data_IF_670511871359
#
_entry.id   IF_670511871359
#
_cell.length_a   1.000
_cell.length_b   1.000
_cell.length_c   1.000
_cell.angle_alpha   90.00
_cell.angle_beta   90.00
_cell.angle_gamma   90.00
#
_symmetry.space_group_name_H-M   'P 1'
#
loop_
_entity.id
_entity.type
_entity.pdbx_description
1 polymer ?
#
# COMPACT_ATOMS: atom_id res chain seq x y z
N UNK A 1 -10.71 19.22 13.56
CA UNK A 1 -10.98 20.48 12.36
C UNK A 1 -9.95 19.40 11.45
N UNK A 2 -10.66 19.69 9.86
CA UNK A 2 -10.58 18.68 9.00
C UNK A 2 -9.17 19.19 8.20
N UNK A 3 -8.55 18.13 7.44
CA UNK A 3 -6.80 19.33 6.84
C UNK A 3 -7.83 20.12 5.58
N UNK A 4 -8.93 19.32 5.15
CA UNK A 4 -9.64 20.31 4.10
C UNK A 4 -10.32 21.50 4.62
N UNK A 5 -10.91 21.48 5.98
CA UNK A 5 -11.29 22.88 6.21
C UNK A 5 -10.27 23.74 6.66
N UNK A 6 -9.26 23.30 6.73
CA UNK A 6 -7.95 24.47 7.19
C UNK A 6 -7.37 24.71 5.24
N UNK A 7 -7.47 23.99 4.44
CA UNK A 7 -6.95 24.59 3.28
C UNK A 7 -7.95 25.55 2.73
N UNK A 8 -9.48 24.81 2.79
CA UNK A 8 -10.55 25.86 2.26
C UNK A 8 -10.62 27.36 2.98
N UNK A 9 -10.45 27.55 4.29
CA UNK A 9 -10.45 28.77 4.91
C UNK A 9 -8.71 29.32 4.49
N UNK A 10 -7.36 28.83 4.72
CA UNK A 10 -6.56 29.27 3.93
C UNK A 10 -6.92 29.86 2.59
N UNK A 11 -7.48 29.47 1.99
CA UNK A 11 -7.93 29.55 0.28
C UNK A 11 -9.16 30.99 0.28
N UNK A 12 -9.72 31.00 1.01
CA UNK A 12 -10.63 31.91 1.66
C UNK A 12 -10.16 33.10 1.96
N UNK A 13 -9.28 33.10 2.96
CA UNK A 13 -8.79 34.43 3.26
C UNK A 13 -7.40 34.87 2.04
N UNK A 14 -7.00 34.01 1.01
CA UNK A 14 -6.28 34.58 0.10
C UNK A 14 -7.18 34.87 -1.08
N UNK A 15 -8.25 34.81 -1.38
CA UNK A 15 -8.99 35.35 -2.52
C UNK A 15 -10.04 36.72 -1.86
N UNK A 16 -10.17 36.61 -0.42
CA UNK A 16 -10.29 37.50 0.24
C UNK A 16 -10.70 39.00 -0.69
N UNK A 17 -9.67 39.89 -0.56
CA UNK A 17 -9.30 40.48 -1.02
C UNK A 17 -9.88 40.79 -2.70
N UNK A 18 -9.92 39.92 -3.39
CA UNK A 18 -9.99 40.30 -5.10
C UNK A 18 -12.00 40.33 -4.85
N UNK A 19 -11.81 39.10 -3.85
CA UNK A 19 -13.90 39.33 -3.58
C UNK A 19 -14.43 40.31 -3.05
N UNK A 20 -13.85 40.97 -2.28
CA UNK A 20 -14.26 42.54 -1.66
C UNK A 20 -13.93 43.73 -2.56
N UNK A 21 -12.72 43.52 -3.59
CA UNK A 21 -12.31 44.28 -4.56
C UNK A 21 -13.82 44.34 -5.74
N UNK A 22 -14.35 43.04 -5.87
CA UNK A 22 -15.28 43.20 -7.00
C UNK A 22 -16.53 43.43 -6.22
N UNK A 23 -16.70 42.71 -5.07
CA UNK A 23 -17.78 43.61 -4.21
C UNK A 23 -18.24 44.66 -4.13
N UNK A 24 -17.25 45.71 -3.84
CA UNK A 24 -16.95 47.11 -3.68
C UNK A 24 -17.31 47.62 -4.92
N UNK A 25 -16.60 47.02 -6.06
CA UNK A 25 -16.93 47.72 -7.65
C UNK A 25 -18.17 47.84 -8.19
N UNK A 26 -19.07 46.55 -7.97
CA UNK A 26 -20.11 45.86 -7.71
C UNK A 26 -21.19 47.20 -7.16
N UNK A 27 -20.82 47.52 -6.30
CA UNK A 27 -21.44 48.17 -5.20
C UNK A 27 -21.63 49.70 -5.47
N UNK A 28 -20.07 50.41 -6.14
CA UNK A 28 -20.27 51.24 -6.61
C UNK A 28 -21.23 51.52 -7.80
N UNK A 29 -20.96 50.59 -8.82
CA UNK A 29 -21.58 50.76 -9.77
C UNK A 29 -23.55 50.87 -9.69
N UNK A 30 -23.81 50.19 -9.23
CA UNK A 30 -25.21 49.78 -8.55
C UNK A 30 -25.61 50.88 -7.56
N UNK A 31 -24.66 50.98 -7.17
CA UNK A 31 -25.56 52.32 -5.78
C UNK A 31 -24.98 53.75 -7.42
N UNK A 32 -23.91 54.13 -8.14
CA UNK A 32 -24.42 55.08 -8.83
C UNK A 32 -25.78 54.78 -9.61
N UNK A 33 -25.80 53.61 -9.95
CA UNK A 33 -27.22 53.11 -11.24
C UNK A 33 -28.47 54.12 -10.52
N UNK A 34 -28.44 53.50 -9.45
CA UNK A 34 -29.54 54.00 -8.40
C UNK A 34 -30.02 55.33 -8.37
N UNK A 35 -28.83 55.97 -7.73
CA UNK A 35 -28.71 57.42 -7.43
C UNK A 35 -29.18 58.33 -8.92
N UNK A 36 -28.80 57.86 -10.27
CA UNK A 36 -29.07 58.30 -11.54
C UNK A 36 -30.26 57.95 -11.62
N UNK A 37 -31.31 56.66 -11.27
CA UNK A 37 -32.56 56.61 -11.70
C UNK A 37 -33.24 57.32 -10.13
N UNK A 38 -33.27 57.17 -9.37
CA UNK A 38 -33.68 58.40 -8.21
C UNK A 38 -33.61 59.77 -9.00
N UNK A 39 -32.52 60.53 -9.95
CA UNK A 39 -32.31 61.98 -10.11
C UNK A 39 -33.32 62.20 -11.59
N UNK A 40 -33.40 60.93 -12.08
CA UNK A 40 -34.24 60.56 -12.95
C UNK A 40 -35.82 60.82 -13.04
N UNK A 41 -36.11 60.12 -11.51
CA UNK A 41 -37.16 60.25 -11.18
C UNK A 41 -37.97 61.73 -10.81
N UNK A 42 -36.85 62.44 -9.76
CA UNK A 42 -37.24 63.46 -9.80
C UNK A 42 -36.94 64.51 -10.61
N UNK A 43 -36.34 64.36 -11.30
CA UNK A 43 -36.61 65.59 -12.78
C UNK A 43 -37.84 65.12 -13.57
N UNK A 44 -38.40 64.33 -13.81
CA UNK A 44 -39.46 63.72 -14.15
C UNK A 44 -40.84 64.01 -13.65
N UNK A 45 -40.98 64.22 -11.93
CA UNK A 45 -41.88 64.31 -10.87
C UNK A 45 -41.63 66.12 -11.14
N UNK A 46 -40.98 67.41 -11.36
CA UNK A 46 -40.90 68.30 -11.10
C UNK A 46 -41.01 69.10 -12.88
N UNK A 47 -41.12 68.14 -13.59
CA UNK A 47 -41.24 69.00 -15.25
C UNK A 47 -42.19 68.09 -15.63
N UNK A 48 -43.15 68.40 -15.93
CA UNK A 48 -44.29 67.18 -16.49
C UNK A 48 -43.83 66.55 -17.62
N UNK A 49 -42.42 66.03 -17.89
CA UNK A 49 -41.89 65.20 -18.65
C UNK A 49 -42.52 63.90 -18.72
N UNK A 50 -43.01 63.54 -19.74
CA UNK A 50 -43.03 61.38 -19.88
C UNK A 50 -41.36 60.96 -19.35
N UNK A 51 -41.14 60.07 -18.57
CA UNK A 51 -40.02 59.28 -18.83
C UNK A 51 -39.89 58.61 -20.09
N UNK A 52 -39.10 59.20 -20.83
CA UNK A 52 -38.59 58.88 -22.18
C UNK A 52 -38.47 57.58 -22.21
N UNK A 53 -39.13 56.38 -22.91
CA UNK A 53 -38.39 54.99 -22.81
C UNK A 53 -37.21 54.70 -22.77
N UNK A 54 -36.37 55.77 -23.67
CA UNK A 54 -35.20 55.82 -23.80
C UNK A 54 -33.93 55.91 -22.61
N UNK A 55 -34.87 56.30 -21.49
CA UNK A 55 -33.85 55.97 -20.20
C UNK A 55 -33.95 55.05 -19.57
N UNK A 56 -35.41 54.14 -19.78
CA UNK A 56 -36.08 52.79 -19.11
C UNK A 56 -35.03 52.07 -20.12
N UNK A 57 -34.86 51.89 -21.07
CA UNK A 57 -34.17 51.08 -22.10
C UNK A 57 -32.45 51.09 -21.29
N UNK A 58 -31.82 52.18 -21.12
CA UNK A 58 -30.91 52.49 -21.06
C UNK A 58 -30.44 51.76 -19.23
N UNK A 59 -31.19 51.72 -18.86
CA UNK A 59 -30.69 51.15 -17.39
C UNK A 59 -31.39 49.93 -17.31
N UNK A 60 -32.00 49.35 -18.04
CA UNK A 60 -32.12 47.87 -17.84
C UNK A 60 -30.65 47.06 -18.95
N UNK A 61 -30.41 47.92 -19.83
CA UNK A 61 -28.99 47.56 -20.69
C UNK A 61 -28.28 47.48 -19.38
N UNK A 62 -27.86 48.47 -18.48
CA UNK A 62 -26.96 48.28 -17.74
C UNK A 62 -26.59 47.89 -17.10
N UNK A 63 -27.90 47.09 -15.79
CA UNK A 63 -28.40 46.05 -14.81
C UNK A 63 -28.41 44.68 -15.74
N UNK A 64 -28.37 44.47 -16.78
CA UNK A 64 -28.17 43.08 -17.67
C UNK A 64 -26.87 43.06 -17.74
N UNK A 65 -26.38 44.11 -17.87
CA UNK A 65 -24.69 44.56 -18.80
C UNK A 65 -23.51 43.68 -17.35
N UNK A 66 -23.97 44.06 -16.17
CA UNK A 66 -23.49 43.71 -14.57
C UNK A 66 -24.02 43.02 -14.48
N UNK A 67 -24.92 42.21 -14.77
CA UNK A 67 -25.14 40.35 -14.11
C UNK A 67 -24.33 39.81 -14.96
N UNK A 68 -24.40 39.76 -16.39
CA UNK A 68 -23.42 38.77 -16.72
C UNK A 68 -21.88 39.29 -16.23
N UNK A 69 -21.34 40.31 -16.09
CA UNK A 69 -20.10 40.39 -15.72
C UNK A 69 -19.80 39.29 -14.34
N UNK A 70 -21.11 39.89 -13.77
CA UNK A 70 -20.92 39.17 -12.22
C UNK A 70 -20.75 37.11 -12.09
N UNK A 71 -21.64 36.74 -13.21
CA UNK A 71 -21.76 35.35 -13.52
C UNK A 71 -20.44 34.93 -14.30
N UNK A 72 -20.06 35.88 -15.01
CA UNK A 72 -18.34 35.54 -15.92
C UNK A 72 -17.76 35.31 -14.78
N UNK A 73 -17.38 36.63 -13.77
CA UNK A 73 -16.15 36.41 -12.98
C UNK A 73 -16.65 35.73 -11.62
N UNK A 74 -17.88 35.20 -11.14
CA UNK A 74 -18.13 34.08 -10.59
C UNK A 74 -17.51 32.51 -11.05
N UNK A 75 -17.76 32.23 -12.42
CA UNK A 75 -17.72 31.13 -13.23
C UNK A 75 -16.03 30.69 -13.24
N UNK A 76 -15.52 32.07 -13.42
CA UNK A 76 -13.76 32.58 -13.57
C UNK A 76 -13.26 31.43 -12.15
N UNK A 77 -13.73 32.12 -11.70
CA UNK A 77 -13.34 31.73 -9.93
C UNK A 77 -13.53 30.25 -9.86
N UNK A 78 -14.72 29.58 -9.93
CA UNK A 78 -15.35 28.09 -9.78
C UNK A 78 -14.46 27.42 -10.55
N UNK A 79 -14.05 27.78 -11.75
CA UNK A 79 -13.27 27.44 -12.70
C UNK A 79 -11.82 26.98 -11.96
N UNK A 80 -11.23 28.09 -11.30
CA UNK A 80 -9.64 27.94 -11.06
C UNK A 80 -9.89 27.13 -9.76
N UNK A 81 -10.60 27.18 -9.10
CA UNK A 81 -11.02 26.60 -8.10
C UNK A 81 -10.84 24.96 -8.31
N UNK A 82 -11.64 24.57 -9.10
CA UNK A 82 -12.10 23.39 -9.36
C UNK A 82 -11.04 22.66 -10.40
N UNK A 83 -10.20 23.35 -11.25
CA UNK A 83 -8.67 22.94 -11.81
C UNK A 83 -7.84 22.63 -10.68
N UNK A 84 -7.31 23.47 -9.84
CA UNK A 84 -6.32 23.74 -8.86
C UNK A 84 -6.71 21.87 -7.80
N UNK A 85 -8.00 21.99 -7.23
CA UNK A 85 -8.64 20.56 -6.74
C UNK A 85 -8.34 19.36 -7.49
N UNK A 86 -8.75 19.71 -8.54
CA UNK A 86 -8.21 18.29 -8.99
C UNK A 86 -6.61 17.59 -9.57
N UNK A 87 -5.91 18.67 -9.87
CA UNK A 87 -4.21 18.84 -10.09
C UNK A 87 -4.27 18.19 -8.88
N UNK A 88 -4.61 18.78 -7.36
CA UNK A 88 -4.00 17.96 -6.41
C UNK A 88 -4.47 16.26 -6.10
N UNK A 89 -5.75 16.50 -6.33
CA UNK A 89 -5.91 14.83 -6.51
C UNK A 89 -5.02 13.53 -7.40
N UNK A 90 -4.86 14.39 -8.38
CA UNK A 90 -3.68 13.42 -9.41
C UNK A 90 -2.31 13.33 -8.99
N UNK A 91 -2.19 14.45 -8.55
CA UNK A 91 -0.67 14.30 -7.76
C UNK A 91 -0.92 13.60 -6.42
N UNK A 92 -1.76 13.66 -5.78
CA UNK A 92 -1.81 12.51 -4.56
C UNK A 92 -2.02 10.97 -5.02
N UNK A 93 -2.68 10.39 -5.88
CA UNK A 93 -2.81 9.79 -7.15
C UNK A 93 -1.95 9.29 -7.39
N UNK A 94 -0.61 9.95 -8.37
CA UNK A 94 0.79 9.37 -9.03
C UNK A 94 1.31 8.86 -7.88
N UNK A 95 1.82 9.88 -6.45
CA UNK A 95 2.61 9.56 -5.48
C UNK A 95 1.93 8.25 -4.68
N UNK A 96 0.93 7.41 -4.67
CA UNK A 96 0.59 6.71 -4.25
C UNK A 96 0.67 5.62 -5.17
N UNK A 97 0.16 5.85 -6.35
CA UNK A 97 0.72 4.53 -7.44
C UNK A 97 2.62 4.32 -7.32
N UNK A 98 3.20 5.45 -7.46
CA UNK A 98 4.25 5.33 -7.18
C UNK A 98 4.52 4.47 -6.03
N UNK A 99 4.30 4.97 -4.92
CA UNK A 99 4.85 4.50 -3.64
C UNK A 99 4.23 2.73 -3.82
N UNK A 100 3.05 2.43 -4.20
CA UNK A 100 2.58 0.85 -4.54
C UNK A 100 3.68 -0.05 -5.61
N UNK A 101 3.89 0.70 -6.64
CA UNK A 101 4.80 -0.13 -7.55
C UNK A 101 6.06 -0.23 -6.96
N UNK A 102 6.64 0.55 -6.32
CA UNK A 102 8.16 0.53 -5.30
C UNK A 102 8.14 -0.31 -4.41
N UNK A 103 6.79 -0.50 -3.62
CA UNK A 103 6.45 -1.56 -2.75
C UNK A 103 6.53 -3.00 -3.46
N UNK A 104 5.53 -3.36 -4.21
CA UNK A 104 5.71 -4.56 -5.04
C UNK A 104 6.94 -4.94 -5.42
N UNK A 105 7.72 -4.01 -6.20
CA UNK A 105 8.88 -4.32 -6.63
C UNK A 105 10.14 -4.98 -5.56
N UNK A 106 9.68 -4.07 -4.38
CA UNK A 106 10.65 -4.16 -3.20
C UNK A 106 10.35 -5.65 -2.88
N UNK A 107 9.10 -6.30 -2.64
CA UNK A 107 8.24 -7.31 -2.44
C UNK A 107 8.81 -8.43 -3.37
N UNK A 108 9.05 -8.22 -4.59
CA UNK A 108 8.88 -9.32 -5.40
C UNK A 108 10.68 -9.58 -5.83
N UNK A 109 11.26 -8.98 -5.51
CA UNK A 109 12.74 -8.80 -5.12
C UNK A 109 13.00 -9.72 -3.92
N UNK A 110 12.63 -9.30 -2.67
CA UNK A 110 12.59 -10.43 -1.56
C UNK A 110 12.65 -11.52 -1.64
N UNK A 111 11.33 -11.81 -2.63
CA UNK A 111 10.82 -13.37 -2.72
C UNK A 111 11.78 -13.61 -3.67
N UNK A 112 12.42 -13.19 -4.53
CA UNK A 112 13.10 -13.84 -5.34
C UNK A 112 14.43 -13.87 -5.04
N UNK A 113 15.04 -12.70 -4.45
CA UNK A 113 16.29 -12.92 -3.52
C UNK A 113 16.02 -14.45 -2.62
N UNK A 114 14.71 -14.79 -1.38
CA UNK A 114 14.97 -15.56 -0.73
C UNK A 114 14.77 -17.00 -1.46
N UNK A 115 14.46 -17.05 -2.56
CA UNK A 115 13.66 -18.21 -3.47
C UNK A 115 15.26 -18.79 -4.14
N UNK A 116 16.19 -17.54 -4.68
CA UNK A 116 17.47 -17.99 -5.39
C UNK A 116 18.54 -18.34 -3.98
N UNK A 117 18.30 -18.12 -3.02
CA UNK A 117 19.44 -18.26 -2.07
C UNK A 117 19.14 -19.33 -1.73
N UNK A 118 17.70 -20.02 -1.15
CA UNK A 118 17.57 -20.93 -0.72
C UNK A 118 17.59 -22.41 -1.16
N UNK A 119 17.42 -21.89 -2.62
CA UNK A 119 17.08 -23.35 -3.53
C UNK A 119 18.75 -23.44 -4.12
N UNK A 120 19.35 -22.38 -4.09
CA UNK A 120 20.66 -22.43 -4.57
C UNK A 120 21.75 -23.21 -3.63
N UNK A 121 21.15 -22.92 -2.04
CA UNK A 121 22.08 -24.01 -1.05
C UNK A 121 22.61 -25.09 -0.93
N UNK A 122 23.43 -25.43 -1.05
CA UNK A 122 24.57 -26.82 -1.06
C UNK A 122 23.81 -27.87 0.39
N UNK A 123 23.31 -27.57 1.53
CA UNK A 123 22.58 -27.93 2.46
C UNK A 123 21.49 -27.85 2.01
N UNK A 124 20.44 -29.85 2.63
CA UNK A 124 18.98 -29.61 2.12
C UNK A 124 18.53 -28.67 3.44
N UNK A 125 17.29 -28.10 3.12
CA UNK A 125 17.15 -27.02 4.18
C UNK A 125 15.61 -27.37 4.33
N UNK A 126 14.63 -26.92 5.55
CA UNK A 126 13.76 -27.66 5.50
C UNK A 126 12.76 -26.46 7.07
N UNK A 127 11.60 -26.13 6.30
CA UNK A 127 10.86 -24.99 7.28
C UNK A 127 9.56 -26.27 7.72
N UNK A 128 9.83 -26.02 9.17
CA UNK A 128 8.26 -26.74 9.32
C UNK A 128 7.68 -25.65 10.47
N UNK A 129 6.09 -26.26 10.84
CA UNK A 129 5.85 -25.74 11.45
C UNK A 129 6.00 -26.41 13.30
N UNK A 130 5.30 -26.14 14.34
CA UNK A 130 5.38 -26.40 15.67
C UNK A 130 5.08 -28.25 16.07
N UNK A 131 3.94 -28.43 15.10
CA UNK A 131 3.55 -30.02 15.11
C UNK A 131 4.25 -30.65 13.89
N UNK A 132 5.23 -30.00 13.28
CA UNK A 132 6.31 -31.05 12.06
C UNK A 132 5.93 -30.84 10.83
N UNK A 133 4.69 -30.53 10.69
CA UNK A 133 4.24 -30.54 9.27
C UNK A 133 5.54 -29.33 8.59
N UNK A 134 5.97 -29.64 7.59
CA UNK A 134 6.51 -29.22 6.45
C UNK A 134 5.79 -27.56 5.62
N UNK A 135 6.00 -26.60 5.92
CA UNK A 135 5.83 -25.16 5.71
C UNK A 135 6.89 -25.30 4.39
N UNK A 136 8.09 -25.43 4.52
CA UNK A 136 8.79 -25.39 3.08
C UNK A 136 9.92 -25.79 2.50
N UNK A 137 10.25 -26.15 1.68
CA UNK A 137 11.43 -27.09 1.70
C UNK A 137 12.62 -26.66 0.27
N UNK A 138 13.91 -26.88 0.38
CA UNK A 138 14.13 -26.20 -1.01
C UNK A 138 14.88 -27.39 -1.55
N UNK A 139 14.92 -26.97 -2.80
CA UNK A 139 15.24 -27.59 -4.58
C UNK A 139 15.92 -28.56 -3.72
N UNK A 140 17.08 -28.84 -3.47
CA UNK A 140 17.84 -30.30 -2.90
C UNK A 140 17.00 -31.04 -2.27
N UNK A 141 16.67 -30.66 -1.05
CA UNK A 141 15.80 -31.99 -0.57
C UNK A 141 14.41 -32.61 -1.51
N UNK A 142 14.00 -32.03 -2.53
CA UNK A 142 13.35 -32.75 -3.55
C UNK A 142 14.08 -33.64 -4.22
N UNK A 143 15.35 -33.54 -4.60
CA UNK A 143 16.30 -34.05 -5.65
C UNK A 143 16.57 -35.78 -4.73
N UNK A 144 17.47 -34.76 -3.45
CA UNK A 144 17.74 -36.20 -2.82
C UNK A 144 17.07 -36.92 -1.92
N UNK A 145 15.52 -36.61 -1.69
CA UNK A 145 14.61 -37.35 -1.29
C UNK A 145 13.68 -38.24 -2.49
N UNK A 146 13.47 -37.44 -3.86
CA UNK A 146 12.66 -38.15 -4.72
C UNK A 146 11.47 -37.22 -4.45
N UNK A 147 11.08 -36.78 -3.63
CA UNK A 147 9.81 -35.97 -3.47
C UNK A 147 9.44 -35.10 -4.23
N UNK A 148 8.36 -34.99 -5.11
CA UNK A 148 7.90 -33.33 -5.15
C UNK A 148 7.76 -32.79 -3.93
N UNK A 149 7.86 -30.87 -3.92
CA UNK A 149 7.44 -30.05 -3.57
C UNK A 149 6.22 -29.94 -2.60
N UNK A 150 5.28 -30.59 -3.61
CA UNK A 150 3.70 -30.51 -3.65
C UNK A 150 3.56 -31.16 -2.36
N UNK A 151 4.42 -32.42 -2.38
CA UNK A 151 4.11 -33.80 -1.81
C UNK A 151 4.47 -33.57 -0.30
N UNK A 152 5.83 -33.13 -0.11
CA UNK A 152 6.35 -32.50 0.69
C UNK A 152 5.44 -31.74 1.92
N UNK A 153 5.32 -30.89 1.39
CA UNK A 153 4.53 -29.85 2.33
C UNK A 153 3.10 -30.11 2.42
N UNK A 154 2.96 -31.59 2.21
CA UNK A 154 1.47 -32.39 3.02
C UNK A 154 2.04 -33.42 3.45
N UNK A 155 3.61 -32.87 3.96
CA UNK A 155 3.97 -34.50 4.79
C UNK A 155 4.24 -33.92 6.04
N UNK A 156 4.77 -34.47 7.56
CA UNK A 156 5.09 -34.47 8.54
C UNK A 156 6.59 -34.62 8.17
N UNK A 157 7.57 -34.29 9.07
CA UNK A 157 9.28 -35.37 9.25
C UNK A 157 9.24 -36.27 9.83
N UNK A 158 8.23 -36.86 10.42
CA UNK A 158 7.74 -37.77 10.66
C UNK A 158 7.83 -39.11 9.70
N UNK A 159 7.25 -38.94 8.55
CA UNK A 159 7.31 -39.77 7.41
C UNK A 159 8.22 -40.05 6.74
N UNK A 160 9.66 -38.83 7.15
CA UNK A 160 11.03 -38.85 6.57
C UNK A 160 11.78 -39.98 7.32
N UNK A 161 11.14 -40.19 8.60
CA UNK A 161 12.38 -41.16 9.36
C UNK A 161 12.19 -42.76 9.30
N UNK A 162 13.24 -42.95 9.86
CA UNK A 162 13.12 -44.46 9.93
C UNK A 162 12.89 -44.84 11.20
N UNK A 163 12.02 -46.07 11.38
CA UNK A 163 11.28 -46.85 12.93
C UNK A 163 12.30 -46.39 13.95
N UNK A 164 13.58 -46.81 13.98
CA UNK A 164 14.33 -46.06 15.25
C UNK A 164 14.41 -44.78 15.56
N UNK A 165 14.39 -43.12 14.66
CA UNK A 165 14.56 -42.12 14.69
C UNK A 165 13.02 -41.78 15.25
N UNK A 166 12.01 -42.40 14.27
CA UNK A 166 10.59 -41.58 14.58
C UNK A 166 10.63 -41.65 16.18
N UNK A 167 11.13 -42.70 17.08
CA UNK A 167 10.51 -42.62 18.36
C UNK A 167 11.98 -41.33 19.37
N UNK A 168 12.65 -41.12 18.12
CA UNK A 168 13.27 -39.52 19.27
C UNK A 168 12.93 -38.21 18.59
N UNK A 169 11.96 -38.63 17.84
CA UNK A 169 11.70 -37.09 16.96
C UNK A 169 10.59 -36.17 18.12
N UNK A 170 10.07 -36.74 18.77
CA UNK A 170 9.09 -35.68 19.73
C UNK A 170 10.11 -35.32 20.98
N UNK A 171 11.24 -35.70 21.47
CA UNK A 171 12.27 -35.84 22.24
C UNK A 171 12.99 -34.48 21.56
N UNK A 172 13.87 -34.45 20.13
CA UNK A 172 14.54 -33.46 19.61
C UNK A 172 13.22 -32.43 19.49
N UNK A 173 12.25 -32.61 18.82
CA UNK A 173 11.62 -31.07 19.02
C UNK A 173 11.25 -30.57 20.52
N UNK A 174 10.71 -31.33 21.41
CA UNK A 174 10.92 -30.52 22.93
C UNK A 174 12.42 -29.75 23.05
N UNK A 175 13.30 -30.35 22.51
CA UNK A 175 14.21 -29.59 22.58
C UNK A 175 14.91 -28.34 22.00
N UNK A 176 14.71 -28.76 21.02
CA UNK A 176 14.50 -27.13 19.90
C UNK A 176 13.27 -25.87 20.64
N UNK A 177 12.27 -26.12 20.89
CA UNK A 177 11.24 -25.37 21.52
C UNK A 177 11.83 -24.95 23.17
N UNK A 178 12.97 -25.05 23.97
CA UNK A 178 13.14 -25.29 25.20
C UNK A 178 14.26 -24.42 25.20
N UNK A 179 15.03 -24.80 23.93
CA UNK A 179 16.50 -24.35 24.05
C UNK A 179 16.60 -23.66 23.12
N UNK A 180 15.60 -23.49 21.51
CA UNK A 180 16.06 -22.79 20.77
C UNK A 180 16.69 -23.24 19.58
N UNK A 181 17.58 -24.33 19.92
CA UNK A 181 18.27 -25.10 19.05
C UNK A 181 18.10 -26.02 19.48
N UNK A 182 19.15 -26.77 18.28
CA UNK A 182 19.26 -28.20 18.40
C UNK A 182 20.16 -29.04 17.82
N UNK A 183 21.50 -29.80 17.93
CA UNK A 183 22.01 -30.26 17.04
C UNK A 183 22.08 -31.74 17.06
N UNK A 184 22.07 -32.73 15.92
CA UNK A 184 21.59 -34.54 16.59
C UNK A 184 21.64 -35.06 14.92
N UNK A 185 21.97 -36.34 15.01
CA UNK A 185 21.86 -37.57 14.06
C UNK A 185 20.64 -37.97 14.16
N UNK A 186 20.61 -38.22 12.60
CA UNK A 186 19.36 -38.82 12.21
C UNK A 186 19.03 -39.52 10.86
N UNK A 187 18.29 -40.56 10.50
CA UNK A 187 18.05 -40.94 9.17
C UNK A 187 16.79 -40.69 8.56
N UNK A 188 17.04 -39.82 6.90
CA UNK A 188 15.76 -39.69 6.08
C UNK A 188 15.74 -41.12 5.47
N UNK A 189 14.37 -41.13 5.29
CA UNK A 189 14.14 -41.85 3.99
C UNK A 189 13.41 -41.46 2.81
N UNK A 190 14.26 -41.58 1.88
CA UNK A 190 13.41 -41.12 0.42
C UNK A 190 12.68 -41.50 -0.26
N UNK A 191 12.02 -41.53 -0.73
CA UNK A 191 10.34 -41.83 -1.47
C UNK A 191 10.71 -43.49 -2.54
N UNK A 192 12.09 -43.64 -2.58
CA UNK A 192 12.69 -45.07 -2.81
C UNK A 192 13.47 -45.87 -1.97
N UNK A 193 12.62 -45.92 -0.90
CA UNK A 193 13.19 -46.24 0.56
C UNK A 193 14.62 -46.42 0.97
N UNK A 194 15.51 -45.65 0.49
CA UNK A 194 17.02 -45.41 0.29
C UNK A 194 16.90 -44.65 1.80
N UNK A 195 17.62 -45.06 2.98
CA UNK A 195 17.98 -44.49 4.29
C UNK A 195 19.84 -43.70 4.00
N UNK A 196 19.40 -42.26 4.08
CA UNK A 196 20.45 -41.47 4.50
C UNK A 196 20.88 -40.88 5.50
N UNK A 197 21.89 -40.88 6.24
CA UNK A 197 22.30 -40.66 7.60
C UNK A 197 22.70 -39.00 7.15
N UNK A 198 21.94 -38.28 8.26
CA UNK A 198 21.72 -36.89 8.38
C UNK A 198 22.48 -36.35 9.41
N UNK A 199 23.42 -35.45 9.94
CA UNK A 199 23.25 -34.36 10.92
C UNK A 199 21.96 -33.30 10.86
N UNK A 200 21.12 -33.33 11.48
CA UNK A 200 20.44 -31.76 11.54
C UNK A 200 20.66 -30.92 12.44
N UNK A 201 21.02 -29.54 12.00
CA UNK A 201 20.54 -28.34 12.68
C UNK A 201 19.73 -27.75 12.69
N UNK A 202 18.82 -27.93 13.75
CA UNK A 202 17.49 -26.99 13.87
C UNK A 202 17.28 -25.70 14.68
N UNK A 203 16.98 -24.74 14.14
CA UNK A 203 16.31 -23.63 15.42
C UNK A 203 14.96 -23.06 14.84
N UNK A 204 14.27 -22.74 16.37
CA UNK A 204 13.25 -22.36 16.28
C UNK A 204 13.68 -20.70 16.46
N UNK A 205 12.44 -20.15 14.97
CA UNK A 205 12.64 -19.02 14.57
C UNK A 205 10.64 -17.98 14.92
N UNK A 206 11.19 -17.14 14.85
CA UNK A 206 9.89 -16.25 15.17
C UNK A 206 9.74 -15.43 13.32
N UNK A 207 8.87 -15.25 12.66
CA UNK A 207 8.32 -14.69 11.71
C UNK A 207 7.40 -14.12 11.57
N UNK A 208 7.22 -12.51 12.24
CA UNK A 208 5.83 -11.95 12.06
C UNK A 208 5.05 -12.63 13.37
N UNK A 209 5.50 -12.95 14.21
CA UNK A 209 4.53 -13.79 15.43
C UNK A 209 4.21 -15.06 15.23
N UNK A 210 4.58 -15.78 14.43
CA UNK A 210 4.75 -17.56 13.91
C UNK A 210 5.93 -17.86 14.03
N UNK A 211 5.72 -18.92 15.18
CA UNK A 211 7.31 -19.47 15.66
C UNK A 211 7.46 -20.91 14.59
N UNK A 212 8.47 -21.31 14.26
CA UNK A 212 8.77 -21.87 13.09
C UNK A 212 10.08 -22.50 13.37
N UNK A 213 10.32 -23.61 12.71
CA UNK A 213 11.61 -24.50 12.96
C UNK A 213 12.23 -24.54 12.00
N UNK A 214 13.51 -23.86 11.04
CA UNK A 214 14.50 -23.79 10.07
C UNK A 214 15.21 -25.24 10.49
N UNK A 215 15.09 -25.89 9.98
CA UNK A 215 16.33 -27.35 9.92
C UNK A 215 17.24 -27.40 8.89
N UNK A 216 18.37 -27.31 9.05
CA UNK A 216 19.67 -27.61 8.15
C UNK A 216 19.90 -29.26 7.91
N UNK A 217 19.83 -29.94 7.18
CA UNK A 217 20.35 -31.13 6.68
C UNK A 217 21.53 -31.31 6.10
N UNK A 218 22.50 -31.85 7.14
CA UNK A 218 24.24 -33.07 6.27
C UNK A 218 24.13 -33.99 6.18
N UNK A 219 24.53 -34.37 4.94
CA UNK A 219 24.58 -35.46 4.87
C UNK A 219 25.94 -36.27 4.95
N UNK A 220 25.83 -37.27 6.50
CA UNK A 220 27.09 -37.92 6.68
C UNK A 220 27.02 -39.17 6.37
N UNK A 221 26.46 -39.82 5.25
CA UNK A 221 26.66 -41.25 4.95
C UNK A 221 27.99 -41.63 4.99
N UNK A 222 29.12 -41.21 4.12
CA UNK A 222 30.29 -41.59 3.90
C UNK A 222 30.90 -41.51 5.17
N UNK A 223 31.34 -40.33 5.94
CA UNK A 223 31.36 -40.39 7.12
C UNK A 223 31.27 -41.27 8.23
N UNK A 224 29.98 -41.65 8.00
CA UNK A 224 29.55 -42.91 8.73
C UNK A 224 30.24 -44.64 7.92
N UNK A 225 30.60 -44.80 7.13
CA UNK A 225 30.84 -45.83 6.42
C UNK A 225 32.08 -45.86 6.97
N UNK A 226 32.57 -44.77 6.95
CA UNK A 226 34.26 -45.03 7.36
C UNK A 226 34.57 -45.20 8.92
N UNK A 227 34.03 -44.64 9.84
CA UNK A 227 33.62 -44.75 11.33
C UNK A 227 33.20 -46.31 11.13
N UNK A 228 32.64 -47.14 10.71
CA UNK A 228 32.18 -48.12 10.78
C UNK A 228 33.07 -49.57 10.53
N UNK A 229 34.42 -49.15 9.44
CA UNK A 229 35.15 -49.95 8.99
C UNK A 229 36.35 -49.55 9.81
N UNK A 230 36.56 -48.76 10.97
CA UNK A 230 37.92 -48.82 11.51
C UNK A 230 37.50 -49.29 12.67
#
# INVERSE_FOLDING_TARGET
>A
MNKLLKNFLARLILFLPIIIGIATSIFVITFQSIRNFEQAINQSTTSNLNLNGELINKIILESVLIGIIIIVLLSTVVYFLTIENIRNYLRQISISKEKLVSTKKALTFSEQKFETIFNNSSDEIFLADLNGDFIEVNQLVCEKLGYTKAELLKMSFLHLKTPKYKAYVSKNLKKIIAEGFHTYETENVSKAGKVISVEMKSRLINCSGTKMIVSVARNITERKAIEKKM
#
